data_IF_822871806277
#
_entry.id   IF_822871806277
#
_cell.length_a   1.000
_cell.length_b   1.000
_cell.length_c   1.000
_cell.angle_alpha   90.00
_cell.angle_beta   90.00
_cell.angle_gamma   90.00
#
_symmetry.space_group_name_H-M   'P 1'
#
loop_
_entity.id
_entity.type
_entity.pdbx_description
1 polymer ?
#
# COMPACT_ATOMS: atom_id res chain seq x y z
N UNK A 1 -2.81 -55.74 -28.40
CA UNK A 1 -3.62 -55.00 -27.63
C UNK A 1 -3.20 -54.38 -26.58
N UNK A 2 -2.32 -52.83 -26.91
CA UNK A 2 -1.60 -52.50 -25.96
C UNK A 2 -2.30 -51.65 -25.37
N UNK A 3 -2.52 -51.78 -23.97
CA UNK A 3 -3.21 -50.59 -23.34
C UNK A 3 -2.12 -49.50 -22.90
N UNK A 4 -2.23 -48.73 -23.28
CA UNK A 4 -1.46 -46.95 -23.01
C UNK A 4 -1.92 -47.07 -21.88
N UNK A 5 -1.75 -46.81 -20.83
CA UNK A 5 -2.43 -46.12 -19.05
C UNK A 5 -2.06 -45.17 -19.53
N UNK A 6 -2.88 -44.13 -19.71
CA UNK A 6 -2.85 -42.41 -19.64
C UNK A 6 -2.01 -42.47 -17.86
N UNK A 7 -0.91 -41.44 -17.97
CA UNK A 7 -0.08 -40.92 -16.86
C UNK A 7 -1.18 -39.53 -17.17
N UNK A 8 -2.48 -39.92 -16.56
CA UNK A 8 -2.80 -38.38 -16.22
C UNK A 8 -2.78 -38.33 -14.93
N UNK A 9 -1.66 -38.42 -13.81
CA UNK A 9 -1.51 -38.37 -12.45
C UNK A 9 -1.26 -36.57 -12.73
N UNK A 10 -2.94 -36.14 -12.09
CA UNK A 10 -2.80 -34.58 -11.83
C UNK A 10 -2.12 -34.47 -10.71
N UNK A 11 -0.89 -33.41 -11.00
CA UNK A 11 0.29 -33.24 -10.04
C UNK A 11 -0.18 -32.81 -8.74
N UNK A 12 -0.21 -33.14 -7.93
CA UNK A 12 -1.12 -32.72 -7.28
C UNK A 12 -0.78 -31.32 -6.30
N UNK A 13 0.23 -31.05 -6.58
CA UNK A 13 0.61 -29.57 -6.34
C UNK A 13 0.99 -28.85 -8.04
N UNK A 14 -0.16 -27.38 -7.83
CA UNK A 14 -0.17 -26.96 -9.10
C UNK A 14 1.22 -25.86 -9.35
N UNK A 15 1.32 -25.33 -10.58
CA UNK A 15 2.12 -24.79 -10.54
C UNK A 15 3.85 -24.42 -10.17
N UNK A 16 4.50 -25.62 -10.74
CA UNK A 16 5.45 -25.93 -9.89
C UNK A 16 6.03 -26.10 -8.89
N UNK A 17 4.45 -26.21 -7.91
CA UNK A 17 4.79 -26.79 -6.40
C UNK A 17 5.59 -28.14 -5.87
N UNK A 18 5.95 -28.71 -5.22
CA UNK A 18 7.00 -29.79 -4.84
C UNK A 18 5.64 -30.25 -3.70
N UNK A 19 5.57 -31.38 -3.52
CA UNK A 19 4.78 -32.34 -3.30
C UNK A 19 5.51 -32.72 -2.26
N UNK A 20 5.36 -32.49 -1.06
CA UNK A 20 5.95 -33.46 0.19
C UNK A 20 5.31 -34.05 1.04
N UNK A 21 5.53 -35.55 1.42
CA UNK A 21 4.97 -36.11 2.52
C UNK A 21 5.22 -36.26 4.08
N UNK A 22 4.52 -35.66 5.02
CA UNK A 22 4.62 -35.33 6.36
C UNK A 22 4.05 -36.96 7.10
N UNK A 23 4.86 -37.34 7.36
CA UNK A 23 4.27 -38.51 8.41
C UNK A 23 3.99 -37.71 9.74
N UNK A 24 2.59 -38.18 10.54
CA UNK A 24 2.03 -38.03 11.63
C UNK A 24 1.67 -39.11 12.35
N UNK A 25 2.13 -40.07 13.59
CA UNK A 25 1.38 -40.85 14.20
C UNK A 25 0.97 -41.70 13.20
N UNK A 26 0.56 -43.00 12.45
CA UNK A 26 0.13 -44.24 11.71
C UNK A 26 -0.50 -43.09 10.64
N UNK A 27 -0.27 -41.75 10.16
CA UNK A 27 -1.20 -41.12 9.23
C UNK A 27 0.43 -40.35 8.28
N UNK A 28 -0.40 -40.22 7.13
CA UNK A 28 0.65 -39.95 6.22
C UNK A 28 -0.33 -38.90 5.43
N UNK A 29 0.18 -37.18 5.60
CA UNK A 29 -0.63 -36.20 4.68
C UNK A 29 0.20 -35.67 3.55
N UNK A 30 -0.03 -35.54 2.44
CA UNK A 30 0.93 -34.78 1.82
C UNK A 30 0.93 -32.86 1.49
N UNK A 31 1.37 -32.23 1.91
CA UNK A 31 1.27 -30.97 1.56
C UNK A 31 2.36 -30.54 0.47
N UNK A 32 1.51 -29.63 -0.58
CA UNK A 32 2.69 -28.44 -1.11
C UNK A 32 3.91 -27.61 -0.68
N UNK A 33 4.83 -27.60 -1.28
CA UNK A 33 5.91 -26.11 -1.15
C UNK A 33 5.57 -25.58 -2.01
N UNK A 34 4.81 -24.54 -2.04
CA UNK A 34 4.77 -23.44 -3.34
C UNK A 34 5.99 -22.65 -3.72
N UNK A 35 5.88 -22.30 -5.38
CA UNK A 35 7.66 -21.73 -5.98
C UNK A 35 6.52 -20.07 -5.39
N UNK A 36 7.57 -19.07 -5.22
CA UNK A 36 7.76 -17.65 -4.68
C UNK A 36 6.48 -17.06 -6.41
N UNK A 37 5.46 -16.73 -5.61
CA UNK A 37 4.26 -16.00 -5.90
C UNK A 37 3.42 -16.63 -6.19
N UNK A 38 2.90 -18.01 -5.88
CA UNK A 38 1.90 -19.15 -6.17
C UNK A 38 1.62 -19.33 -4.30
N UNK A 39 0.58 -19.23 -4.39
CA UNK A 39 0.15 -19.91 -2.46
C UNK A 39 -1.18 -20.77 -2.99
N UNK A 40 -1.71 -21.45 -1.28
CA UNK A 40 -2.95 -22.08 -1.39
C UNK A 40 -2.27 -23.48 -0.93
N UNK A 41 -3.14 -24.64 -0.71
CA UNK A 41 -3.03 -26.33 -0.21
C UNK A 41 -2.75 -26.65 -1.25
N UNK A 42 -2.71 -26.52 -2.76
CA UNK A 42 -2.43 -26.82 -4.00
C UNK A 42 -1.25 -25.97 -4.37
N UNK A 43 -1.17 -25.20 -3.96
CA UNK A 43 -0.58 -23.85 -5.28
C UNK A 43 -1.30 -23.15 -5.92
N UNK A 44 -2.56 -23.36 -6.20
CA UNK A 44 -3.59 -22.89 -7.07
C UNK A 44 -3.58 -21.59 -7.39
N UNK A 45 -2.94 -20.73 -6.50
CA UNK A 45 -3.45 -19.03 -5.98
C UNK A 45 -2.37 -18.22 -6.79
N UNK A 46 -2.08 -17.58 -7.39
CA UNK A 46 -1.38 -16.41 -7.94
C UNK A 46 -1.72 -15.64 -7.16
N UNK A 47 -0.47 -14.80 -6.56
CA UNK A 47 -0.58 -13.94 -5.67
C UNK A 47 0.06 -12.46 -6.69
N UNK A 48 -1.40 -11.33 -6.23
CA UNK A 48 -1.31 -10.39 -6.83
C UNK A 48 -0.61 -9.62 -5.58
N UNK A 49 -1.02 -9.47 -4.46
CA UNK A 49 -0.55 -8.42 -3.18
C UNK A 49 -0.14 -9.68 -2.02
N UNK A 50 0.04 -8.96 -0.99
CA UNK A 50 0.59 -9.09 0.29
C UNK A 50 -0.86 -9.73 1.04
N UNK A 51 -2.06 -9.69 0.60
CA UNK A 51 -3.13 -10.53 1.40
C UNK A 51 -2.99 -12.06 1.04
N UNK A 52 -2.50 -12.27 0.54
CA UNK A 52 -1.91 -13.99 0.36
C UNK A 52 -1.56 -14.87 0.95
N UNK A 53 -0.39 -13.71 1.26
CA UNK A 53 0.06 -14.82 2.68
C UNK A 53 -0.09 -14.60 4.22
N UNK A 54 -1.21 -15.43 4.09
CA UNK A 54 -1.95 -16.07 5.33
C UNK A 54 -0.80 -16.66 6.48
N UNK A 55 0.00 -17.40 5.74
CA UNK A 55 0.87 -18.03 6.61
C UNK A 55 2.30 -17.90 7.02
N UNK A 56 2.62 -16.65 6.80
CA UNK A 56 3.47 -16.19 6.85
C UNK A 56 3.88 -14.50 7.15
N UNK A 57 2.89 -14.24 8.18
CA UNK A 57 2.22 -12.85 8.68
C UNK A 57 3.84 -12.17 9.44
N UNK A 58 5.15 -12.46 8.22
CA UNK A 58 6.37 -11.37 9.23
C UNK A 58 6.31 -10.00 7.98
N UNK A 59 7.04 -8.93 8.65
CA UNK A 59 6.57 -8.29 7.81
C UNK A 59 8.15 -8.06 6.86
N UNK A 60 8.67 -7.79 5.40
CA UNK A 60 9.62 -8.45 4.56
C UNK A 60 9.40 -8.15 3.33
N UNK A 61 10.29 -8.10 2.95
CA UNK A 61 10.17 -8.61 0.88
C UNK A 61 9.70 -10.03 0.85
N UNK A 62 8.37 -9.82 -0.51
CA UNK A 62 7.83 -11.08 -1.09
C UNK A 62 7.29 -11.05 -2.34
N UNK A 63 7.36 -12.01 -3.41
CA UNK A 63 6.95 -11.85 -4.50
C UNK A 63 5.65 -11.96 -5.06
N UNK A 64 5.37 -11.04 -5.60
CA UNK A 64 4.01 -10.98 -6.08
C UNK A 64 4.15 -10.77 -7.53
N UNK A 65 2.53 -11.22 -8.70
CA UNK A 65 2.65 -11.38 -9.75
C UNK A 65 1.90 -9.71 -10.35
N UNK A 66 2.31 -9.47 -11.58
CA UNK A 66 1.15 -8.28 -12.14
C UNK A 66 0.22 -8.82 -13.22
N UNK A 67 -0.19 -8.21 -13.71
CA UNK A 67 -1.81 -8.65 -15.07
C UNK A 67 -0.53 -9.51 -15.77
N UNK A 68 0.51 -9.26 -15.95
CA UNK A 68 1.20 -9.82 -17.24
C UNK A 68 2.10 -11.15 -17.02
N UNK A 69 1.56 -11.47 -15.78
CA UNK A 69 2.01 -12.85 -14.99
C UNK A 69 3.98 -12.21 -15.46
N UNK A 70 4.52 -11.28 -14.45
CA UNK A 70 5.54 -10.97 -14.52
C UNK A 70 6.16 -10.81 -12.91
N UNK A 71 6.62 -11.83 -12.10
CA UNK A 71 7.30 -11.91 -10.64
C UNK A 71 8.04 -10.47 -9.98
N UNK A 72 7.53 -9.63 -9.18
CA UNK A 72 8.76 -8.74 -8.73
C UNK A 72 8.49 -8.71 -7.58
N UNK A 73 9.20 -8.09 -6.90
CA UNK A 73 9.62 -7.70 -5.56
C UNK A 73 8.98 -6.59 -4.69
N UNK A 74 7.89 -6.80 -3.52
CA UNK A 74 7.60 -6.15 -2.84
C UNK A 74 7.55 -5.92 -1.44
N UNK A 75 7.16 -5.12 -0.83
CA UNK A 75 7.28 -4.97 0.83
C UNK A 75 6.03 -5.62 1.59
N UNK A 76 6.03 -6.30 1.91
CA UNK A 76 4.47 -6.44 2.90
C UNK A 76 4.88 -6.45 4.03
N UNK A 77 3.52 -5.34 5.18
CA UNK A 77 3.43 -5.01 6.39
C UNK A 77 2.06 -6.14 6.40
N UNK A 78 2.47 -6.77 7.36
CA UNK A 78 0.78 -7.31 8.11
C UNK A 78 0.63 -7.23 9.91
N UNK A 79 -0.37 -6.41 9.86
CA UNK A 79 -0.97 -5.81 11.18
C UNK A 79 -1.53 -6.84 11.80
N UNK A 80 -0.81 -6.90 13.09
CA UNK A 80 -0.65 -7.70 14.31
C UNK A 80 -2.29 -7.56 14.94
N UNK A 81 -2.78 -6.39 14.91
CA UNK A 81 -3.86 -5.97 15.81
C UNK A 81 -4.68 -6.59 14.36
N UNK A 82 -5.03 -6.99 13.12
CA UNK A 82 -6.15 -6.92 12.23
C UNK A 82 -5.78 -7.98 10.98
N UNK A 83 -6.69 -8.85 10.01
CA UNK A 83 -6.15 -9.66 9.12
C UNK A 83 -5.52 -8.67 7.93
N UNK A 84 -5.64 -7.53 8.05
CA UNK A 84 -4.83 -6.97 6.97
C UNK A 84 -3.75 -7.20 6.77
N UNK A 85 -3.34 -7.72 4.86
CA UNK A 85 -1.99 -7.60 4.79
C UNK A 85 -2.06 -6.16 3.94
N UNK A 86 -1.13 -5.43 3.96
CA UNK A 86 -0.38 -4.22 2.83
C UNK A 86 0.93 -4.85 2.32
N UNK A 87 0.51 -4.10 1.05
CA UNK A 87 1.25 -3.83 -0.04
C UNK A 87 2.24 -2.61 -0.36
N UNK A 88 3.65 -2.76 0.06
CA UNK A 88 4.01 -0.92 -0.02
C UNK A 88 4.20 -0.72 -1.65
N UNK A 89 3.60 0.33 -1.80
CA UNK A 89 3.45 0.83 -3.68
C UNK A 89 4.23 1.93 -3.75
N UNK A 90 4.51 2.86 -2.89
CA UNK A 90 5.54 4.03 -2.84
C UNK A 90 6.45 4.33 -1.90
N UNK A 91 7.68 4.78 -1.67
CA UNK A 91 8.33 5.16 -0.50
C UNK A 91 9.25 6.11 -0.76
N UNK A 92 9.31 7.05 0.14
CA UNK A 92 10.49 7.89 -0.30
C UNK A 92 10.90 9.22 0.73
N UNK A 93 12.27 9.32 1.22
CA UNK A 93 12.53 10.62 1.81
C UNK A 93 11.94 11.89 1.66
N UNK A 94 11.68 12.49 2.31
CA UNK A 94 11.80 14.17 2.15
C UNK A 94 12.03 14.76 1.51
N UNK A 95 13.50 14.62 1.16
CA UNK A 95 14.62 15.33 0.91
C UNK A 95 14.37 15.18 -0.81
N UNK A 96 13.70 14.21 -1.39
CA UNK A 96 13.33 13.24 -2.74
C UNK A 96 12.20 13.64 -3.01
N UNK A 97 11.05 14.29 -2.70
CA UNK A 97 10.26 14.52 -2.73
C UNK A 97 9.56 15.23 -3.96
N UNK A 98 10.82 16.14 -5.03
CA UNK A 98 10.49 16.94 -5.78
C UNK A 98 10.38 15.17 -6.83
N UNK A 99 11.23 14.32 -6.85
CA UNK A 99 10.54 13.14 -7.77
C UNK A 99 9.21 12.23 -8.13
N UNK A 100 8.40 12.82 -6.89
CA UNK A 100 7.01 12.24 -6.25
C UNK A 100 6.33 13.37 -6.57
N UNK A 101 6.46 13.79 -7.33
CA UNK A 101 5.13 15.31 -7.87
C UNK A 101 4.36 15.26 -8.56
N UNK A 102 4.44 13.60 -8.89
CA UNK A 102 3.16 13.06 -9.75
C UNK A 102 2.28 12.58 -9.15
N UNK A 103 0.74 12.70 -9.30
CA UNK A 103 -0.76 11.77 -8.91
C UNK A 103 -0.21 10.32 -9.66
N UNK A 104 -1.16 9.49 -8.32
CA UNK A 104 -1.08 8.17 -8.84
C UNK A 104 -1.86 7.79 -9.86
N UNK A 105 -2.77 8.82 -10.82
CA UNK A 105 -3.02 8.37 -12.02
C UNK A 105 -2.47 8.77 -13.49
N UNK A 106 -0.77 8.95 -13.10
CA UNK A 106 0.03 9.42 -14.06
C UNK A 106 1.05 8.46 -13.87
N UNK A 107 1.55 7.27 -14.88
CA UNK A 107 3.16 6.45 -14.52
C UNK A 107 4.11 7.17 -14.34
N UNK A 108 5.04 7.08 -12.95
CA UNK A 108 6.01 7.02 -12.62
C UNK A 108 6.66 6.17 -11.79
N UNK A 109 7.31 5.25 -12.32
CA UNK A 109 8.27 4.37 -11.43
C UNK A 109 9.74 4.56 -11.18
N UNK A 110 10.25 4.25 -10.50
CA UNK A 110 11.27 4.87 -9.45
C UNK A 110 11.58 3.37 -8.63
N UNK A 111 12.69 2.31 -9.28
CA UNK A 111 13.87 1.86 -8.63
C UNK A 111 12.29 0.48 -8.49
N UNK A 112 11.46 0.14 -9.43
CA UNK A 112 10.11 -0.43 -9.33
C UNK A 112 10.22 -2.15 -8.81
N UNK A 113 12.01 -2.86 -9.51
CA UNK A 113 11.94 -4.03 -9.16
C UNK A 113 12.81 -4.42 -8.12
N UNK A 114 13.19 -3.30 -6.92
CA UNK A 114 14.19 -3.17 -5.91
C UNK A 114 13.00 -2.12 -4.69
N UNK A 115 12.41 -3.16 -3.70
CA UNK A 115 11.91 -2.02 -2.57
C UNK A 115 12.79 -1.51 -1.75
N UNK A 116 12.54 -0.21 -1.69
CA UNK A 116 13.32 0.50 -1.02
C UNK A 116 12.86 1.63 -0.05
N UNK A 117 13.26 2.23 0.96
CA UNK A 117 12.57 3.21 1.77
C UNK A 117 12.77 4.55 0.93
N UNK A 118 13.65 4.88 0.71
CA UNK A 118 14.63 6.47 0.48
C UNK A 118 13.89 7.14 -1.39
N UNK A 119 13.94 5.96 -1.60
CA UNK A 119 13.34 6.06 -3.27
C UNK A 119 12.37 5.03 -4.49
N UNK A 120 11.52 4.86 -3.97
CA UNK A 120 10.49 3.91 -4.77
C UNK A 120 9.07 4.32 -4.66
N UNK A 121 8.69 3.75 -6.38
CA UNK A 121 7.30 3.63 -6.90
C UNK A 121 7.30 2.67 -8.00
N UNK A 122 6.50 1.78 -7.85
CA UNK A 122 5.55 0.76 -8.71
C UNK A 122 5.55 2.03 -9.47
N UNK A 123 5.28 0.85 -11.19
CA UNK A 123 4.54 1.34 -12.10
C UNK A 123 2.78 1.91 -12.17
N UNK A 124 2.29 2.57 -12.38
CA UNK A 124 0.85 2.83 -12.40
C UNK A 124 0.22 1.06 -12.49
N UNK A 125 0.83 0.61 -13.71
CA UNK A 125 0.14 -0.94 -14.19
C UNK A 125 0.00 -2.08 -12.95
N UNK A 126 1.14 -1.91 -12.56
CA UNK A 126 1.32 -2.35 -10.73
C UNK A 126 0.99 -2.17 -9.59
N UNK A 127 0.82 -0.69 -9.84
CA UNK A 127 -0.30 -0.26 -8.75
C UNK A 127 -1.76 -0.47 -9.35
N UNK A 128 -2.03 -0.57 -10.01
CA UNK A 128 -3.29 -0.81 -10.37
C UNK A 128 -3.80 -2.58 -10.09
N UNK A 129 -2.75 -3.36 -10.78
CA UNK A 129 -2.92 -4.75 -10.50
C UNK A 129 -2.80 -4.88 -8.96
N UNK A 130 -2.29 -4.32 -8.06
CA UNK A 130 -2.23 -4.43 -6.48
C UNK A 130 -3.64 -3.97 -6.11
N UNK A 131 -4.03 -2.80 -6.22
CA UNK A 131 -5.05 -2.41 -5.75
C UNK A 131 -6.33 -2.67 -6.42
N UNK A 132 -6.70 -3.60 -7.62
CA UNK A 132 -7.84 -4.23 -8.14
C UNK A 132 -7.87 -5.90 -6.67
N UNK A 133 -6.94 -6.07 -6.06
CA UNK A 133 -6.63 -6.99 -5.05
C UNK A 133 -7.04 -6.37 -3.33
N UNK A 134 -6.96 -5.46 -3.62
CA UNK A 134 -7.31 -4.33 -2.49
C UNK A 134 -8.15 -3.50 -2.34
N UNK A 135 -8.38 -3.48 -0.96
CA UNK A 135 -9.83 -2.92 -0.23
C UNK A 135 -9.62 -1.18 0.45
N UNK A 136 -8.31 -1.32 0.72
CA UNK A 136 -7.75 -0.23 1.64
C UNK A 136 -6.54 0.57 0.76
N UNK A 137 -6.06 1.30 1.22
CA UNK A 137 -5.08 2.02 1.32
C UNK A 137 -4.93 3.39 2.99
N UNK A 138 -3.38 3.04 2.69
CA UNK A 138 -3.08 3.98 4.20
C UNK A 138 -1.69 4.28 3.52
N UNK A 139 -1.42 5.76 3.86
CA UNK A 139 0.28 6.81 4.60
C UNK A 139 0.49 6.77 5.59
N UNK A 140 1.64 6.40 6.16
CA UNK A 140 2.69 5.93 7.33
C UNK A 140 3.36 7.07 7.14
N UNK A 141 4.19 7.84 8.07
CA UNK A 141 5.45 8.13 8.25
C UNK A 141 6.43 7.40 8.96
N UNK A 142 7.73 7.03 8.54
CA UNK A 142 8.83 6.61 9.54
C UNK A 142 8.73 4.87 9.57
N UNK A 143 7.79 4.24 8.68
CA UNK A 143 7.86 3.01 9.00
C UNK A 143 8.93 2.15 8.87
N UNK A 144 10.12 2.63 8.29
CA UNK A 144 11.68 1.59 7.81
C UNK A 144 11.98 1.58 9.11
N UNK A 145 11.96 2.98 10.13
CA UNK A 145 12.66 2.72 11.68
C UNK A 145 11.64 2.35 12.38
N UNK A 146 10.19 2.55 12.68
CA UNK A 146 9.55 2.72 13.81
C UNK A 146 8.62 1.73 13.79
N UNK A 147 8.24 1.23 12.54
CA UNK A 147 6.89 0.54 12.28
C UNK A 147 5.80 0.78 11.86
N UNK A 148 4.64 0.29 12.34
CA UNK A 148 3.16 0.98 12.58
C UNK A 148 3.03 2.06 13.97
N UNK A 149 2.96 3.02 13.46
CA UNK A 149 2.43 4.24 14.32
C UNK A 149 1.08 4.93 13.79
N UNK A 150 0.69 5.35 14.51
CA UNK A 150 -0.73 5.88 14.18
C UNK A 150 -0.95 7.35 14.40
N UNK A 151 0.13 8.01 15.22
CA UNK A 151 0.96 9.39 14.70
C UNK A 151 0.98 9.75 13.59
N UNK A 152 0.81 10.70 12.68
CA UNK A 152 1.42 11.01 11.55
C UNK A 152 0.57 9.45 10.83
N UNK A 153 -0.76 9.28 10.45
CA UNK A 153 -0.69 8.45 9.48
C UNK A 153 -2.38 8.52 8.79
N UNK A 154 -2.92 8.11 8.01
CA UNK A 154 -4.15 8.41 7.27
C UNK A 154 -4.32 6.84 6.63
N UNK A 155 -5.76 6.50 6.84
CA UNK A 155 -6.43 5.11 5.89
C UNK A 155 -7.43 5.73 5.21
N UNK A 156 -7.50 4.96 4.55
CA UNK A 156 -8.94 5.23 3.22
C UNK A 156 -9.45 3.93 3.01
N UNK A 157 -10.58 3.89 2.48
CA UNK A 157 -11.04 2.67 1.84
C UNK A 157 -11.33 2.99 0.51
N UNK A 158 -10.94 2.01 -1.00
CA UNK A 158 -10.65 2.27 -2.33
C UNK A 158 -12.32 2.77 -2.85
N UNK A 159 -13.21 2.12 -2.07
CA UNK A 159 -14.70 2.28 -2.63
C UNK A 159 -14.97 3.68 -2.48
N UNK A 160 -13.98 4.48 -1.00
CA UNK A 160 -14.38 6.14 -1.28
C UNK A 160 -13.87 7.20 -1.64
N UNK A 161 -12.80 6.99 -1.58
CA UNK A 161 -11.15 7.62 -2.39
C UNK A 161 -10.39 6.09 -3.08
N UNK A 162 -10.99 6.12 -4.05
CA UNK A 162 -9.63 4.95 -4.79
C UNK A 162 -8.42 6.09 -5.68
N UNK A 163 -7.20 6.32 -4.75
CA UNK A 163 -6.22 6.92 -5.15
C UNK A 163 -5.52 7.34 -6.45
N UNK A 164 -5.89 5.92 -7.19
CA UNK A 164 -5.24 5.58 -8.24
C UNK A 164 -5.95 6.48 -9.55
N UNK A 165 -7.27 6.92 -9.31
CA UNK A 165 -8.14 7.38 -9.94
C UNK A 165 -8.65 8.23 -9.85
N UNK A 166 -8.81 8.77 -8.58
CA UNK A 166 -8.77 9.90 -8.04
C UNK A 166 -8.16 11.42 -8.17
N UNK A 167 -8.91 12.31 -8.32
CA UNK A 167 -8.01 13.72 -9.01
C UNK A 167 -8.78 15.12 -8.71
N UNK A 168 -9.12 15.63 -7.78
CA UNK A 168 -9.11 17.06 -7.12
C UNK A 168 -8.10 17.77 -6.32
N UNK A 169 -8.65 19.06 -7.04
CA UNK A 169 -7.62 20.38 -7.00
C UNK A 169 -8.34 21.09 -5.68
N UNK A 170 -9.50 21.29 -5.48
CA UNK A 170 -10.14 22.20 -4.28
C UNK A 170 -10.57 21.43 -3.31
N UNK A 171 -10.21 21.22 -2.32
CA UNK A 171 -10.10 21.04 -0.64
C UNK A 171 -11.87 21.35 -0.60
N UNK A 172 -12.15 22.26 -0.75
CA UNK A 172 -13.52 23.22 -1.01
C UNK A 172 -14.80 21.98 -0.89
N UNK A 173 -14.38 21.42 -2.04
CA UNK A 173 -14.77 20.54 -3.25
C UNK A 173 -15.05 19.53 -2.39
N UNK A 174 -13.51 18.86 -1.77
CA UNK A 174 -14.04 17.79 -1.18
C UNK A 174 -14.59 17.25 0.11
N UNK A 175 -14.51 18.13 1.06
CA UNK A 175 -14.70 18.53 2.05
C UNK A 175 -16.67 18.97 2.40
N UNK A 176 -17.27 19.11 1.34
CA UNK A 176 -18.55 19.34 0.66
C UNK A 176 -19.32 17.99 0.97
N UNK A 177 -18.60 17.26 0.61
CA UNK A 177 -18.99 15.86 -0.15
C UNK A 177 -19.37 14.82 1.56
N UNK A 178 -20.24 14.72 1.63
CA UNK A 178 -20.07 13.72 2.96
C UNK A 178 -20.20 12.64 2.91
N UNK A 179 -20.07 11.72 1.14
CA UNK A 179 -19.18 10.28 0.86
C UNK A 179 -17.62 10.60 0.89
N UNK A 180 -17.14 11.67 1.23
CA UNK A 180 -15.64 11.40 1.08
C UNK A 180 -15.20 11.39 2.29
N UNK A 181 -15.69 10.60 3.66
CA UNK A 181 -15.04 10.46 4.75
C UNK A 181 -14.30 9.52 4.96
N UNK A 182 -12.63 9.50 5.15
CA UNK A 182 -12.28 8.71 5.17
C UNK A 182 -11.91 7.33 6.52
N UNK A 183 -11.69 6.53 6.73
CA UNK A 183 -11.40 5.89 7.90
C UNK A 183 -10.84 6.78 9.20
N UNK A 184 -9.21 6.97 9.14
CA UNK A 184 -8.89 7.57 10.17
C UNK A 184 -8.14 8.26 9.49
N UNK A 185 -7.46 9.29 10.21
CA UNK A 185 -6.31 10.48 9.97
C UNK A 185 -6.06 11.17 11.40
N UNK A 186 -4.95 11.09 11.64
CA UNK A 186 -3.95 11.94 12.46
C UNK A 186 -2.90 12.63 12.08
N UNK A 187 -2.57 13.96 12.44
CA UNK A 187 -1.66 14.73 11.99
C UNK A 187 -1.12 15.49 12.98
N UNK A 188 -0.37 15.33 13.84
CA UNK A 188 0.40 15.89 14.89
C UNK A 188 -0.41 15.65 16.03
N UNK A 189 -0.48 14.30 16.29
CA UNK A 189 -1.34 13.40 17.54
C UNK A 189 -2.83 13.74 17.30
N UNK A 190 -3.18 15.00 16.44
CA UNK A 190 -4.52 15.14 16.09
C UNK A 190 -5.10 14.35 15.80
N UNK A 191 -6.27 13.39 15.90
CA UNK A 191 -7.37 12.61 14.68
C UNK A 191 -8.64 12.81 14.42
N UNK A 192 -9.02 12.32 13.58
CA UNK A 192 -10.35 11.72 13.40
C UNK A 192 -11.05 10.86 12.77
N UNK A 193 -11.95 10.18 13.05
CA UNK A 193 -12.59 8.96 12.07
C UNK A 193 -14.00 9.44 11.23
N UNK A 194 -13.80 8.83 10.39
CA UNK A 194 -15.09 9.12 9.56
C UNK A 194 -15.54 10.52 9.42
N UNK A 195 -14.37 10.77 8.71
CA UNK A 195 -14.60 12.50 8.36
C UNK A 195 -13.91 12.59 7.48
N UNK A 196 -14.10 14.34 6.80
CA UNK A 196 -13.55 14.78 5.58
C UNK A 196 -12.24 15.13 5.82
N UNK A 197 -11.49 14.94 4.73
CA UNK A 197 -9.78 16.14 4.95
C UNK A 197 -9.85 16.63 3.80
N UNK A 198 -8.86 17.70 3.83
CA UNK A 198 -8.22 18.36 2.28
C UNK A 198 -7.40 17.27 1.63
N UNK A 199 -7.57 16.25 1.57
CA UNK A 199 -7.20 15.70 0.28
C UNK A 199 -7.33 15.99 -1.14
N UNK A 200 -5.86 16.45 -1.85
CA UNK A 200 -5.24 16.99 -3.23
C UNK A 200 -4.92 15.85 -3.83
N UNK A 201 -5.07 16.10 -5.04
CA UNK A 201 -4.15 15.17 -6.14
C UNK A 201 -4.72 15.46 -7.74
N UNK A 202 -3.59 16.04 -8.40
CA UNK A 202 -3.93 16.38 -9.22
C UNK A 202 -2.29 16.16 -10.35
N UNK A 203 -2.59 16.09 -11.79
CA UNK A 203 -1.26 15.72 -12.37
C UNK A 203 0.06 16.34 -11.88
N UNK A 204 0.22 17.35 -11.50
CA UNK A 204 1.70 17.64 -11.01
C UNK A 204 1.54 17.81 -9.25
N UNK A 205 0.09 17.53 -8.61
CA UNK A 205 0.13 17.80 -7.54
C UNK A 205 0.12 16.17 -6.68
N UNK A 206 1.04 15.60 -5.96
CA UNK A 206 0.85 14.10 -5.81
C UNK A 206 -0.49 14.16 -4.70
N UNK A 207 -0.45 12.92 -4.40
CA UNK A 207 -1.48 12.68 -3.37
C UNK A 207 -1.02 13.46 -1.66
N UNK A 208 -1.53 14.69 -1.48
CA UNK A 208 -1.50 15.00 -0.09
C UNK A 208 -2.53 15.74 0.89
N UNK A 209 -2.37 16.28 1.76
CA UNK A 209 -2.96 16.88 2.62
C UNK A 209 -2.68 18.34 2.59
N UNK A 210 -3.75 19.44 2.13
CA UNK A 210 -3.41 20.66 2.83
C UNK A 210 -4.39 21.31 3.79
N UNK A 211 -3.51 20.91 4.70
CA UNK A 211 -4.32 20.64 6.08
C UNK A 211 -4.95 22.77 6.66
N UNK A 212 -4.11 23.12 5.79
CA UNK A 212 -3.83 25.48 5.88
C UNK A 212 -5.41 25.63 6.17
N UNK A 213 -6.06 25.27 4.58
CA UNK A 213 -6.89 26.26 4.46
C UNK A 213 -8.18 25.56 4.08
N UNK A 214 -8.18 24.28 5.32
CA UNK A 214 -9.56 23.21 5.49
C UNK A 214 -10.70 23.98 5.74
N UNK A 215 -11.50 23.46 5.05
CA UNK A 215 -13.07 23.32 5.62
C UNK A 215 -13.91 22.28 6.01
N UNK A 216 -12.91 21.12 6.10
CA UNK A 216 -13.63 19.75 6.49
C UNK A 216 -13.53 19.41 8.11
N UNK A 217 -14.56 18.19 7.83
CA UNK A 217 -14.33 18.36 9.72
C UNK A 217 -13.07 17.51 10.53
N UNK A 218 -11.97 17.88 9.20
CA UNK A 218 -10.66 17.45 10.22
C UNK A 218 -10.31 18.69 9.90
N UNK A 219 -10.00 19.46 11.10
CA UNK A 219 -9.22 20.86 11.44
C UNK A 219 -8.15 20.73 12.15
N UNK A 220 -6.71 20.37 12.14
CA UNK A 220 -6.16 20.12 12.62
C UNK A 220 -5.08 21.53 13.55
N UNK A 221 -4.99 22.05 14.69
CA UNK A 221 -4.27 23.49 15.10
C UNK A 221 -2.79 23.84 14.62
N UNK A 222 -2.68 24.62 14.67
CA UNK A 222 -1.22 24.70 14.83
C UNK A 222 -0.61 24.59 13.63
N UNK A 223 -1.40 24.40 12.57
CA UNK A 223 -1.01 24.49 11.04
C UNK A 223 -0.12 25.65 10.37
N UNK A 224 1.24 25.58 10.05
CA UNK A 224 1.68 26.30 9.57
C UNK A 224 1.47 26.83 7.76
N UNK A 225 2.15 28.24 7.62
CA UNK A 225 1.99 28.69 6.19
C UNK A 225 3.43 29.28 5.95
N UNK A 226 3.64 28.83 5.12
CA UNK A 226 5.39 29.24 4.68
C UNK A 226 5.55 29.69 3.13
N UNK A 227 5.52 30.98 3.70
CA UNK A 227 5.86 32.03 2.55
C UNK A 227 4.10 32.38 1.34
N UNK A 228 4.02 30.94 0.82
CA UNK A 228 3.24 31.55 -0.29
C UNK A 228 2.19 29.68 -0.07
N UNK A 229 2.29 29.04 0.85
CA UNK A 229 1.98 27.53 0.62
C UNK A 229 1.33 26.69 2.36
N UNK A 230 0.21 26.67 2.11
CA UNK A 230 0.11 25.94 3.48
C UNK A 230 0.65 24.93 3.67
N UNK A 231 0.90 24.14 5.54
CA UNK A 231 1.43 22.72 5.72
C UNK A 231 0.58 21.76 4.93
N UNK A 232 1.40 21.01 4.12
CA UNK A 232 1.49 20.25 3.39
C UNK A 232 1.69 18.45 4.31
N UNK A 233 0.81 17.65 4.21
CA UNK A 233 0.81 16.33 5.34
C UNK A 233 1.00 15.35 3.96
N UNK A 234 1.58 14.45 4.55
CA UNK A 234 1.77 12.92 3.63
C UNK A 234 2.07 13.01 1.88
N UNK A 235 2.34 14.13 1.66
CA UNK A 235 2.96 14.15 0.09
C UNK A 235 3.50 15.92 0.20
N UNK A 236 3.62 16.18 -1.11
CA UNK A 236 3.98 17.41 -1.83
C UNK A 236 4.75 18.32 -1.17
N UNK A 237 4.98 18.66 0.47
CA UNK A 237 6.48 19.31 1.48
C UNK A 237 6.56 20.46 0.30
N UNK A 238 5.46 21.06 0.19
CA UNK A 238 5.71 22.68 0.03
C UNK A 238 6.04 23.67 1.69
N UNK A 239 5.12 23.53 2.11
CA UNK A 239 5.01 24.09 3.84
C UNK A 239 5.36 22.54 4.62
N UNK A 240 6.60 22.44 5.49
CA UNK A 240 6.36 21.62 6.01
C UNK A 240 6.54 21.75 7.80
N UNK A 241 5.52 21.01 8.77
CA UNK A 241 5.56 21.21 10.00
C UNK A 241 6.86 20.68 10.71
N UNK A 242 7.91 20.96 11.41
CA UNK A 242 8.27 20.10 12.35
C UNK A 242 8.12 19.66 13.21
N UNK A 243 7.09 19.61 13.75
CA UNK A 243 5.95 18.15 14.53
C UNK A 243 5.34 17.01 13.86
N UNK A 244 5.08 17.31 12.61
CA UNK A 244 4.57 16.15 11.45
C UNK A 244 6.03 15.06 11.25
N UNK A 245 6.28 13.73 12.00
CA UNK A 245 7.23 12.80 11.37
C UNK A 245 7.76 12.93 9.71
N UNK A 246 7.32 12.69 9.35
CA UNK A 246 7.46 12.89 7.24
C UNK A 246 7.92 14.31 7.38
N UNK A 247 8.42 15.24 8.28
CA UNK A 247 8.65 16.49 7.72
C UNK A 247 9.96 16.68 8.27
N UNK A 248 11.25 15.62 8.46
CA UNK A 248 12.85 15.96 8.31
C UNK A 248 13.54 15.34 6.89
N UNK A 249 14.24 15.93 6.75
CA UNK A 249 15.19 15.52 5.35
C UNK A 249 15.07 13.87 4.90
N UNK A 250 15.39 13.22 6.18
CA UNK A 250 16.07 11.47 5.84
C UNK A 250 14.67 10.89 6.60
N UNK A 251 13.48 11.45 7.08
CA UNK A 251 11.72 10.90 7.39
C UNK A 251 11.22 10.50 6.20
N UNK A 252 10.27 9.39 6.04
CA UNK A 252 10.23 8.92 5.07
C UNK A 252 8.55 8.52 5.19
N UNK A 253 7.80 8.66 3.98
CA UNK A 253 6.41 8.71 3.53
C UNK A 253 6.24 7.47 2.73
N UNK A 254 5.22 6.78 3.28
CA UNK A 254 4.87 5.19 2.75
C UNK A 254 3.47 5.33 2.49
N UNK A 255 3.32 5.16 0.68
CA UNK A 255 1.76 4.44 0.88
C UNK A 255 1.45 3.35 0.11
N UNK A 256 0.67 2.41 0.99
CA UNK A 256 0.08 1.17 1.32
C UNK A 256 -1.06 0.89 0.67
N UNK A 257 -1.30 -0.58 -0.42
CA UNK A 257 -2.52 -0.71 -0.31
C UNK A 257 -2.89 -2.52 0.25
N UNK A 258 -4.06 -2.45 0.68
CA UNK A 258 -4.52 -3.30 2.01
C UNK A 258 -5.73 -3.93 1.50
N UNK A 259 -5.78 -5.38 2.17
CA UNK A 259 -7.20 -6.16 2.45
C UNK A 259 -7.08 -7.09 3.37
N UNK A 260 -7.92 -7.47 4.00
CA UNK A 260 -8.10 -8.76 5.16
C UNK A 260 -7.65 -9.96 4.47
#
# INVERSE_FOLDING_TARGET
>A
MSSRKSSCAMEYCQNGGTAITISAWNKSRQRCICVPGYTGRYCQHVVKSCRRYSNSRTAGQYKVFDDNMNLFDVFCDFDSNSTTAWTLVQSYQLQNYHKFMKSFNLDNPINENTPRWDFYSLSKSRMESIRNDSSKWRITCEYDTEGVVYTDYMEGWNDIIDIMTYEQFSPSFVCSLDKHKIDYVDVRGQNCRNCTVPIIQAPYNPLHLDIYFSMCDFKPTKSLYCDSAGEDNFGRYLCTNPNHRCSFPTATTQTWFGSP
#
